data_IF_744013340553
#
_entry.id   IF_744013340553
#
_cell.length_a   1.000
_cell.length_b   1.000
_cell.length_c   1.000
_cell.angle_alpha   90.00
_cell.angle_beta   90.00
_cell.angle_gamma   90.00
#
_symmetry.space_group_name_H-M   'P 1'
#
loop_
_entity.id
_entity.type
_entity.pdbx_description
1 polymer ?
#
# COMPACT_ATOMS: atom_id res chain seq x y z
N UNK A 1 -1.64 -34.62 -15.71
CA UNK A 1 -0.92 -33.78 -14.92
C UNK A 1 -0.35 -32.65 -15.38
N UNK A 2 -1.18 -31.36 -14.84
CA UNK A 2 -0.35 -30.10 -15.81
C UNK A 2 0.31 -29.43 -14.69
N UNK A 3 2.01 -29.54 -15.09
CA UNK A 3 2.54 -28.24 -14.34
C UNK A 3 2.21 -26.92 -14.22
N UNK A 4 2.20 -26.53 -13.30
CA UNK A 4 1.88 -24.90 -13.47
C UNK A 4 3.23 -24.43 -13.22
N UNK A 5 3.84 -23.78 -14.09
CA UNK A 5 4.88 -22.48 -14.01
C UNK A 5 4.32 -21.61 -13.36
N UNK A 6 4.64 -20.66 -12.13
CA UNK A 6 5.05 -19.77 -11.36
C UNK A 6 6.21 -19.04 -12.10
N UNK A 7 5.94 -17.89 -12.94
CA UNK A 7 6.68 -16.96 -13.68
C UNK A 7 7.04 -15.74 -12.67
N UNK A 8 8.37 -15.54 -12.38
CA UNK A 8 9.19 -14.29 -11.05
C UNK A 8 8.17 -13.51 -12.02
N UNK A 9 7.13 -12.95 -11.19
CA UNK A 9 6.59 -12.25 -11.25
C UNK A 9 7.45 -10.88 -9.95
N UNK A 10 7.56 -9.74 -10.43
CA UNK A 10 7.86 -8.52 -9.28
C UNK A 10 7.14 -8.36 -8.63
N UNK A 11 6.03 -8.59 -8.54
CA UNK A 11 5.09 -8.29 -7.65
C UNK A 11 5.12 -8.68 -5.77
N UNK A 12 4.36 -7.87 -5.58
CA UNK A 12 4.62 -7.88 -4.20
C UNK A 12 3.94 -7.21 -2.91
N UNK A 13 2.96 -8.00 -1.92
CA UNK A 13 2.30 -7.66 -1.39
C UNK A 13 3.06 -6.59 -0.41
N UNK A 14 2.71 -4.89 -0.13
CA UNK A 14 2.73 -3.98 0.62
C UNK A 14 1.50 -3.80 1.78
N UNK A 15 1.70 -4.05 3.10
CA UNK A 15 1.35 -3.87 3.83
C UNK A 15 1.33 -3.45 5.14
N UNK A 16 0.41 -2.93 6.28
CA UNK A 16 1.06 -2.09 7.29
C UNK A 16 -0.36 -1.90 8.41
N UNK A 17 0.31 -1.62 9.08
CA UNK A 17 -0.89 -0.97 10.22
C UNK A 17 -0.99 0.55 10.68
N UNK A 18 -1.91 1.38 10.67
CA UNK A 18 -2.16 2.57 10.89
C UNK A 18 -2.81 3.30 12.18
N UNK A 19 -2.56 3.93 13.05
CA UNK A 19 -2.96 4.53 14.25
C UNK A 19 -2.84 5.75 14.24
N UNK A 20 -3.68 6.66 15.27
CA UNK A 20 -3.88 7.85 15.24
C UNK A 20 -3.15 8.43 16.45
N UNK A 21 -3.10 9.49 16.75
CA UNK A 21 -1.64 10.05 17.65
C UNK A 21 -2.14 9.68 19.31
N UNK A 22 -3.66 9.20 19.50
CA UNK A 22 -3.53 8.39 20.30
C UNK A 22 -3.46 7.47 20.73
N UNK A 23 -3.22 6.38 19.70
CA UNK A 23 -2.19 5.24 19.97
C UNK A 23 -3.26 4.25 19.20
N UNK A 24 -5.19 4.57 18.75
CA UNK A 24 -5.95 3.73 18.64
C UNK A 24 -5.78 3.27 17.00
N UNK A 25 -6.25 2.14 16.62
CA UNK A 25 -6.10 1.94 15.27
C UNK A 25 -6.88 2.92 14.14
N UNK A 26 -6.32 3.15 13.55
CA UNK A 26 -6.97 3.89 12.47
C UNK A 26 -8.03 3.20 11.62
N UNK A 27 -9.07 2.91 11.78
CA UNK A 27 -10.40 2.23 11.33
C UNK A 27 -10.54 3.77 9.92
N UNK A 28 -10.67 2.75 8.60
CA UNK A 28 -11.48 3.00 7.39
C UNK A 28 -10.70 4.55 7.33
N UNK A 29 -9.23 4.28 7.42
CA UNK A 29 -7.96 5.25 6.86
C UNK A 29 -8.16 5.46 5.90
N UNK A 30 -7.84 6.47 4.49
CA UNK A 30 -7.76 6.48 3.45
C UNK A 30 -6.25 6.06 2.90
N UNK A 31 -5.90 5.00 2.49
CA UNK A 31 -4.11 4.74 2.27
C UNK A 31 -3.41 5.08 1.03
N UNK A 32 -2.87 5.75 0.45
CA UNK A 32 -2.51 6.32 -0.82
C UNK A 32 -1.26 5.80 -0.93
N UNK A 33 -0.50 5.06 -1.92
CA UNK A 33 0.64 4.72 -2.74
C UNK A 33 0.60 5.15 -3.81
N UNK A 34 1.96 5.79 -3.90
CA UNK A 34 2.78 6.34 -4.95
C UNK A 34 3.88 6.57 -5.33
N UNK A 35 3.80 5.67 -6.69
CA UNK A 35 5.83 6.29 -7.05
C UNK A 35 6.28 7.12 -7.01
N UNK A 36 7.78 7.05 -6.72
CA UNK A 36 8.18 7.85 -6.46
C UNK A 36 9.19 8.26 -7.65
N UNK A 37 8.44 9.32 -8.98
CA UNK A 37 9.63 9.45 -10.21
C UNK A 37 10.56 10.25 -9.58
N UNK A 38 10.69 11.55 -9.53
CA UNK A 38 11.50 12.36 -8.85
C UNK A 38 11.36 13.13 -7.80
N UNK A 39 12.10 14.31 -7.05
CA UNK A 39 12.20 14.68 -5.70
C UNK A 39 10.34 15.57 -5.65
N UNK A 40 10.43 16.05 -6.56
CA UNK A 40 9.04 16.80 -6.44
C UNK A 40 7.75 15.84 -7.82
N UNK A 41 8.09 14.86 -8.56
CA UNK A 41 6.70 13.77 -9.21
C UNK A 41 6.50 13.09 -8.42
N UNK A 42 5.03 12.14 -8.51
CA UNK A 42 4.70 11.31 -7.57
C UNK A 42 3.74 11.02 -8.99
N UNK A 43 3.44 9.63 -8.74
CA UNK A 43 2.82 9.01 -9.38
C UNK A 43 1.51 8.00 -9.13
N UNK A 44 0.36 7.93 -8.63
CA UNK A 44 -0.58 7.68 -7.77
C UNK A 44 -0.72 6.03 -8.35
N UNK A 45 -0.84 5.73 -7.30
CA UNK A 45 -0.29 3.62 -8.17
C UNK A 45 -1.89 3.39 -7.84
N UNK A 46 -2.61 3.05 -6.56
CA UNK A 46 -3.30 2.38 -5.68
C UNK A 46 -3.80 3.53 -4.85
N UNK A 47 -5.19 3.15 -4.04
CA UNK A 47 -5.50 3.19 -2.96
C UNK A 47 -6.08 2.64 -2.18
N UNK A 48 -6.45 2.54 -0.93
CA UNK A 48 -7.26 1.18 0.21
C UNK A 48 -7.69 2.21 1.12
N UNK A 49 -8.75 1.60 2.19
CA UNK A 49 -9.19 1.92 3.43
C UNK A 49 -8.86 1.02 4.04
N UNK A 50 -8.49 1.01 5.20
CA UNK A 50 -7.48 0.29 6.55
C UNK A 50 -8.99 -0.31 6.69
N UNK A 51 -8.93 -1.41 7.43
CA UNK A 51 -10.06 -2.17 8.21
C UNK A 51 -10.26 -1.39 9.54
N UNK A 52 -11.13 -2.12 10.43
CA UNK A 52 -11.02 -1.80 11.94
C UNK A 52 -10.23 -2.03 12.75
N UNK A 53 -9.15 -2.80 12.23
CA UNK A 53 -7.72 -3.09 13.26
C UNK A 53 -6.45 -2.25 12.56
N UNK A 54 -7.24 -1.08 12.05
CA UNK A 54 -6.29 -0.60 11.13
C UNK A 54 -5.07 -0.81 9.84
N UNK A 55 -5.59 -2.05 9.80
CA UNK A 55 -4.64 -3.01 8.58
C UNK A 55 -4.72 -2.66 7.07
N UNK A 56 -3.85 -2.33 6.23
CA UNK A 56 -3.96 -2.31 5.02
C UNK A 56 -3.45 -3.11 4.11
N UNK A 57 -3.21 -3.71 3.07
CA UNK A 57 -2.79 -4.21 1.73
C UNK A 57 -2.74 -3.78 0.77
N UNK A 58 -1.85 -3.75 -0.23
CA UNK A 58 -1.51 -3.35 -1.24
C UNK A 58 -0.65 -4.88 -1.98
N UNK A 59 -1.32 -4.89 -3.62
CA UNK A 59 -0.77 -5.72 -4.08
C UNK A 59 0.15 -4.64 -5.64
N UNK A 60 1.78 -4.74 -5.62
CA UNK A 60 2.61 -3.94 -6.25
C UNK A 60 3.49 -4.51 -7.26
N UNK A 61 3.19 -4.16 -8.26
CA UNK A 61 4.08 -4.96 -9.76
C UNK A 61 5.56 -4.78 -9.88
N UNK A 62 6.43 -3.95 -8.85
CA UNK A 62 7.70 -3.12 -9.24
C UNK A 62 8.25 -3.63 -7.55
N UNK A 63 9.33 -4.23 -7.15
CA UNK A 63 9.83 -4.41 -5.68
C UNK A 63 11.15 -3.11 -5.96
N UNK A 64 11.79 -2.86 -7.59
CA UNK A 64 12.67 -1.62 -7.16
C UNK A 64 13.15 -0.41 -7.94
N UNK A 65 11.30 -0.11 -6.91
CA UNK A 65 11.30 1.24 -6.98
C UNK A 65 11.24 1.88 -5.75
N UNK A 66 11.25 3.44 -5.63
CA UNK A 66 10.84 3.82 -4.05
C UNK A 66 9.56 4.19 -4.13
N UNK A 67 8.77 4.06 -3.01
CA UNK A 67 7.58 4.69 -2.67
C UNK A 67 7.29 5.68 -1.87
N UNK A 68 6.21 6.31 -1.90
CA UNK A 68 5.33 6.90 -0.77
C UNK A 68 3.81 6.16 -0.60
N UNK A 69 3.89 6.12 1.18
CA UNK A 69 2.76 5.44 1.69
C UNK A 69 1.96 7.10 2.02
N UNK A 70 0.62 7.15 2.19
CA UNK A 70 0.33 8.27 2.65
C UNK A 70 -0.85 8.05 3.41
N UNK A 71 -1.72 8.21 4.93
CA UNK A 71 -2.83 8.10 5.51
C UNK A 71 -2.98 9.59 5.36
N UNK A 72 -4.80 9.47 5.29
CA UNK A 72 -5.64 10.48 5.77
C UNK A 72 -6.78 9.71 6.61
N UNK A 73 -7.66 10.64 7.58
CA UNK A 73 -8.28 10.61 8.22
C UNK A 73 -9.90 10.19 7.04
N UNK A 74 -10.42 8.50 7.60
CA UNK A 74 -11.22 8.62 7.11
C UNK A 74 -12.72 9.58 7.14
N UNK A 75 -13.43 9.51 6.39
CA UNK A 75 -15.11 10.09 6.42
C UNK A 75 -15.85 9.64 7.64
#
# INVERSE_FOLDING_TARGET
>A
MEEIKIEDSNEFLLSGRVFYNNGLPASKALIIVEKIIDEKSRKLLDFTLSNDDGDYIFLIEDRNISYKISAYKGL
#
